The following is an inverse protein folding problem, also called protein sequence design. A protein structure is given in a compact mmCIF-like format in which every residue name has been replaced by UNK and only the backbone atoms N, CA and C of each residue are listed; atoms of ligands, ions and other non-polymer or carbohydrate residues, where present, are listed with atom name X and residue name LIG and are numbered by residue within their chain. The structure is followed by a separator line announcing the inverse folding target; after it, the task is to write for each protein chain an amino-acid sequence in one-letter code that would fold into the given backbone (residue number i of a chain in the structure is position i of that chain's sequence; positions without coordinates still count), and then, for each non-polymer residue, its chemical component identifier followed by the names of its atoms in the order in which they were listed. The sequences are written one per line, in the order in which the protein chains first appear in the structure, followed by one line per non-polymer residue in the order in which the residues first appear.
data_IF_882438986385
#
_entry.id   IF_882438986385
#
_cell.length_a   1.000
_cell.length_b   1.000
_cell.length_c   1.000
_cell.angle_alpha   90.00
_cell.angle_beta   90.00
_cell.angle_gamma   90.00
#
_symmetry.space_group_name_H-M   'P 1'
#
loop_
_entity.id
_entity.type
_entity.pdbx_description
1 polymer ?
#
# COMPACT_ATOMS: atom_id res chain seq x y z
N UNK A 1 -22.97 26.26 36.46
CA UNK A 1 -21.17 26.84 36.93
C UNK A 1 -19.84 26.13 36.88
N UNK A 2 -19.44 26.36 35.87
CA UNK A 2 -17.71 26.01 35.58
C UNK A 2 -16.74 26.36 36.71
N UNK A 3 -15.89 25.97 37.17
CA UNK A 3 -15.20 26.08 38.36
C UNK A 3 -14.34 26.86 37.90
N UNK A 4 -13.79 28.17 38.48
CA UNK A 4 -12.61 28.55 37.98
C UNK A 4 -11.07 28.17 37.87
N UNK A 5 -10.99 26.79 38.33
CA UNK A 5 -10.69 25.40 38.69
C UNK A 5 -10.19 25.18 37.61
N UNK A 6 -11.78 24.34 36.52
CA UNK A 6 -11.83 23.73 35.30
C UNK A 6 -11.42 24.94 34.38
N UNK A 7 -11.98 26.08 34.36
CA UNK A 7 -11.16 26.79 33.07
C UNK A 7 -9.96 27.25 33.17
N UNK A 8 -9.34 27.06 34.57
CA UNK A 8 -7.70 27.25 34.40
C UNK A 8 -6.99 25.50 34.05
N UNK A 9 -7.72 24.59 33.91
CA UNK A 9 -7.40 23.42 33.74
C UNK A 9 -7.40 23.40 32.11
N UNK A 10 -8.50 23.22 31.49
CA UNK A 10 -8.83 23.85 30.31
C UNK A 10 -7.59 24.93 29.60
N UNK A 11 -7.40 25.77 29.66
CA UNK A 11 -6.74 26.66 29.24
C UNK A 11 -4.88 26.10 29.49
N UNK A 12 -4.66 25.50 30.40
CA UNK A 12 -3.00 25.14 30.52
C UNK A 12 -2.88 23.55 29.85
N UNK A 13 -4.24 22.83 29.76
CA UNK A 13 -4.14 22.00 28.49
C UNK A 13 -4.37 22.53 27.75
N UNK A 14 -4.66 23.20 26.60
CA UNK A 14 -4.74 23.64 25.46
C UNK A 14 -3.43 24.64 25.06
N UNK A 15 -2.95 24.94 26.11
CA UNK A 15 -1.90 25.80 26.09
C UNK A 15 -0.23 24.70 25.66
N UNK A 16 -0.68 23.79 26.56
CA UNK A 16 0.64 22.50 26.15
C UNK A 16 0.19 22.16 24.82
N UNK A 17 -1.03 21.83 24.53
CA UNK A 17 -1.08 21.39 23.60
C UNK A 17 -0.60 22.40 22.23
N UNK A 18 -0.89 23.17 22.20
CA UNK A 18 -0.71 24.25 21.02
C UNK A 18 0.93 24.61 20.91
N UNK A 19 1.14 24.26 22.45
CA UNK A 19 2.98 24.56 22.08
C UNK A 19 3.74 23.36 21.30
N UNK A 20 3.00 22.33 21.64
CA UNK A 20 3.45 20.86 21.49
C UNK A 20 2.82 20.97 19.74
N UNK A 21 2.18 21.68 18.93
CA UNK A 21 2.01 21.68 17.82
C UNK A 21 2.82 22.47 16.94
N UNK A 22 3.18 23.65 17.99
CA UNK A 22 3.55 24.76 16.99
C UNK A 22 5.57 24.20 17.02
N UNK A 23 6.15 23.42 18.20
CA UNK A 23 7.04 22.32 18.39
C UNK A 23 7.21 21.76 17.14
N UNK A 24 6.19 21.09 16.67
CA UNK A 24 6.38 19.76 15.57
C UNK A 24 6.10 20.29 14.39
N UNK A 25 5.26 21.54 14.13
CA UNK A 25 5.68 22.14 12.74
C UNK A 25 7.14 22.80 12.75
N UNK A 26 7.69 23.62 13.59
CA UNK A 26 8.63 24.20 13.57
C UNK A 26 9.90 22.90 13.13
N UNK A 27 9.94 22.00 13.88
CA UNK A 27 11.02 20.71 13.79
C UNK A 27 10.33 20.41 12.11
N UNK A 28 9.25 19.99 11.86
CA UNK A 28 9.25 20.22 10.84
C UNK A 28 9.78 20.48 9.61
N UNK A 29 9.32 21.46 9.38
CA UNK A 29 9.89 22.94 8.85
C UNK A 29 11.55 22.94 8.32
N UNK A 30 12.17 22.35 9.68
CA UNK A 30 13.61 22.16 9.92
C UNK A 30 14.50 21.20 9.56
N UNK A 31 13.32 19.86 9.37
CA UNK A 31 13.81 19.11 9.09
C UNK A 31 13.70 18.36 8.17
N UNK A 32 12.45 18.45 7.05
CA UNK A 32 12.08 18.26 5.57
C UNK A 32 12.62 19.36 4.80
N UNK A 33 13.66 19.40 3.37
CA UNK A 33 13.80 20.02 2.43
C UNK A 33 12.13 20.65 2.22
N UNK A 34 12.30 22.23 2.25
CA UNK A 34 11.17 22.67 1.26
C UNK A 34 11.28 22.80 -0.15
N UNK A 35 11.82 22.13 -0.53
CA UNK A 35 12.30 22.12 -2.59
C UNK A 35 12.51 21.09 -3.00
N UNK A 36 11.85 20.87 -4.28
CA UNK A 36 11.50 19.74 -5.00
C UNK A 36 12.97 18.44 -4.47
N UNK A 37 13.14 17.48 -4.77
CA UNK A 37 13.92 16.64 -4.64
C UNK A 37 14.28 15.98 -5.87
N UNK A 38 15.34 15.90 -6.78
CA UNK A 38 15.18 15.04 -8.24
C UNK A 38 15.91 13.94 -7.85
N UNK A 39 15.35 12.33 -8.30
CA UNK A 39 15.54 11.34 -8.29
C UNK A 39 15.77 10.65 -9.31
N UNK A 40 17.08 10.42 -10.19
CA UNK A 40 17.95 10.04 -10.97
C UNK A 40 17.62 8.42 -10.96
N UNK A 41 17.48 7.97 -12.01
CA UNK A 41 16.98 6.65 -12.55
C UNK A 41 17.84 6.12 -13.55
N UNK A 42 18.37 4.99 -13.11
CA UNK A 42 19.73 4.51 -14.05
C UNK A 42 20.57 5.32 -14.72
N UNK A 43 20.73 6.16 -14.27
CA UNK A 43 21.72 7.22 -14.99
C UNK A 43 21.18 7.92 -16.39
N UNK A 44 19.87 8.09 -16.29
CA UNK A 44 19.14 8.22 -17.71
C UNK A 44 18.21 9.73 -17.16
N UNK A 45 18.35 11.01 -17.72
CA UNK A 45 18.27 11.78 -17.09
C UNK A 45 16.60 12.04 -18.03
N UNK A 46 16.73 11.68 -18.88
CA UNK A 46 14.83 11.26 -19.35
C UNK A 46 14.10 10.60 -18.69
N UNK A 47 14.33 9.58 -17.75
CA UNK A 47 13.35 9.04 -16.51
C UNK A 47 13.95 9.42 -15.34
N UNK A 48 14.66 10.12 -15.13
CA UNK A 48 14.48 10.91 -13.97
C UNK A 48 13.01 11.97 -13.66
N UNK A 49 12.71 11.78 -12.12
CA UNK A 49 11.32 12.39 -12.03
C UNK A 49 11.96 13.44 -10.51
N UNK A 50 10.91 14.49 -10.72
CA UNK A 50 11.19 15.41 -9.53
C UNK A 50 9.78 15.41 -8.72
N UNK A 51 10.36 14.81 -7.24
CA UNK A 51 9.52 14.88 -6.07
C UNK A 51 9.44 15.69 -4.60
N UNK A 52 8.38 15.37 -3.89
CA UNK A 52 8.55 16.50 -2.50
C UNK A 52 8.84 15.35 -1.98
N UNK A 53 9.80 15.75 -0.77
CA UNK A 53 10.36 14.96 0.20
C UNK A 53 9.43 14.47 1.19
N UNK A 54 9.66 13.71 1.95
CA UNK A 54 9.16 12.87 2.95
C UNK A 54 8.05 11.47 2.53
N UNK A 55 7.87 11.27 1.26
CA UNK A 55 6.82 10.29 1.16
C UNK A 55 8.18 9.14 1.07
N UNK A 56 7.60 7.35 0.43
CA UNK A 56 9.04 6.68 0.68
C UNK A 56 8.73 6.55 -0.75
N UNK A 57 10.32 6.32 -1.12
CA UNK A 57 10.47 6.21 -2.77
C UNK A 57 9.52 4.70 -3.53
N UNK A 58 9.54 4.18 -3.02
CA UNK A 58 8.48 3.23 -3.68
C UNK A 58 7.18 4.20 -4.04
N UNK A 59 5.90 4.90 -3.02
CA UNK A 59 5.13 5.37 -3.05
C UNK A 59 5.87 7.10 -4.42
N UNK A 60 6.72 7.25 -3.99
CA UNK A 60 7.02 8.36 -5.07
C UNK A 60 6.93 7.89 -6.47
N UNK A 61 7.51 7.19 -6.77
CA UNK A 61 8.15 6.21 -8.19
C UNK A 61 6.40 5.36 -8.71
N UNK A 62 6.11 4.92 -7.70
CA UNK A 62 4.06 4.52 -7.57
C UNK A 62 3.62 6.09 -8.27
N UNK A 63 3.73 7.07 -8.19
CA UNK A 63 2.84 8.25 -8.46
C UNK A 63 3.05 8.99 -9.95
N UNK A 64 4.20 8.69 -10.29
CA UNK A 64 5.04 8.83 -11.18
C UNK A 64 5.16 7.57 -12.42
N UNK A 65 4.30 6.63 -12.08
CA UNK A 65 3.90 5.23 -12.84
C UNK A 65 5.16 4.61 -13.38
N UNK A 66 6.03 4.36 -12.15
CA UNK A 66 7.17 3.88 -12.26
C UNK A 66 6.99 2.43 -10.81
N UNK A 67 6.47 1.47 -11.64
CA UNK A 67 5.78 0.51 -10.34
C UNK A 67 7.22 -0.89 -10.14
N UNK A 68 7.41 -0.46 -8.68
CA UNK A 68 8.38 -1.50 -8.47
C UNK A 68 7.60 -2.91 -7.51
N UNK A 69 7.86 -3.93 -7.73
CA UNK A 69 6.85 -5.11 -7.27
C UNK A 69 6.87 -5.18 -5.70
N UNK A 70 5.53 -5.20 -5.13
CA UNK A 70 5.36 -4.94 -3.71
C UNK A 70 4.10 -5.84 -3.41
N UNK A 71 4.85 -6.97 -2.62
CA UNK A 71 3.65 -7.72 -2.71
C UNK A 71 2.59 -7.29 -1.27
N UNK A 72 3.60 -6.71 -0.48
CA UNK A 72 3.03 -6.32 1.28
C UNK A 72 2.53 -5.05 1.02
N UNK A 73 2.42 -4.19 0.00
CA UNK A 73 2.19 -3.14 -0.37
C UNK A 73 2.67 -2.25 0.44
N UNK A 74 4.12 -2.18 0.92
CA UNK A 74 5.03 -1.14 1.24
C UNK A 74 4.85 -1.73 2.92
N UNK A 75 4.33 -2.76 3.22
CA UNK A 75 4.64 -3.12 4.39
C UNK A 75 6.21 -3.43 5.07
N UNK A 76 6.65 -3.63 3.96
CA UNK A 76 8.51 -4.00 4.18
C UNK A 76 8.82 -5.60 4.95
N UNK A 77 7.79 -6.59 4.29
CA UNK A 77 7.59 -7.79 4.43
C UNK A 77 7.81 -8.72 3.73
N UNK A 78 7.49 -8.27 2.19
CA UNK A 78 8.10 -9.29 1.24
C UNK A 78 9.42 -9.06 0.59
N UNK A 79 10.13 -7.93 0.65
CA UNK A 79 11.27 -7.67 0.74
C UNK A 79 11.55 -7.39 -1.80
N UNK A 80 10.34 -7.39 -1.81
CA UNK A 80 10.18 -7.61 -3.50
C UNK A 80 10.92 -6.32 -3.96
N UNK A 81 10.47 -5.12 -3.37
CA UNK A 81 10.70 -3.40 -3.28
C UNK A 81 12.38 -3.26 -3.53
N UNK A 82 12.81 -4.20 -3.63
CA UNK A 82 14.67 -4.14 -3.76
C UNK A 82 14.74 -3.67 -4.53
N UNK A 83 15.70 -2.70 -4.74
CA UNK A 83 16.53 -1.62 -5.72
C UNK A 83 17.91 -1.37 -5.30
N UNK A 84 18.92 -0.67 -6.07
CA UNK A 84 20.02 0.12 -5.26
C UNK A 84 19.76 1.33 -5.39
N UNK A 85 20.14 1.89 -4.31
CA UNK A 85 20.07 3.11 -4.31
C UNK A 85 21.52 3.92 -3.88
N UNK A 86 22.17 4.48 -4.81
CA UNK A 86 23.59 4.95 -4.98
C UNK A 86 23.89 6.05 -3.99
N UNK A 87 23.09 6.85 -3.87
CA UNK A 87 22.89 8.62 -3.29
C UNK A 87 21.83 8.51 -2.64
N UNK A 88 22.00 9.46 -1.40
CA UNK A 88 20.73 10.45 -0.84
C UNK A 88 20.00 8.91 -0.26
N UNK A 89 20.06 7.21 -0.20
CA UNK A 89 19.61 6.42 0.65
C UNK A 89 19.73 6.33 2.00
N UNK A 90 21.03 7.21 2.78
CA UNK A 90 21.27 7.19 4.02
C UNK A 90 21.62 5.29 4.63
N UNK A 91 21.52 5.15 5.65
CA UNK A 91 21.81 4.02 6.32
C UNK A 91 20.89 3.33 6.28
N UNK A 92 21.15 1.81 5.89
CA UNK A 92 19.97 0.66 6.34
C UNK A 92 19.30 0.74 7.47
N UNK A 93 18.06 0.63 7.44
CA UNK A 93 17.34 0.22 8.80
C UNK A 93 17.16 -0.58 9.03
N UNK A 94 16.79 -0.84 10.57
CA UNK A 94 16.23 -1.99 11.69
C UNK A 94 15.70 -2.91 10.54
N UNK A 95 14.69 -2.13 9.88
CA UNK A 95 13.37 -3.35 9.51
C UNK A 95 13.88 -3.83 8.41
N UNK A 96 14.95 -3.21 7.09
CA UNK A 96 15.60 -3.95 6.15
C UNK A 96 16.65 -5.11 6.34
N UNK A 97 17.09 -4.88 8.14
CA UNK A 97 18.36 -6.01 7.76
C UNK A 97 17.82 -7.70 7.94
N UNK A 98 16.34 -7.60 7.93
CA UNK A 98 15.72 -9.00 7.88
C UNK A 98 15.75 -9.68 6.34
N UNK A 99 16.00 -8.42 5.76
CA UNK A 99 15.87 -8.61 3.82
C UNK A 99 16.93 -8.42 3.53
N UNK A 100 17.28 -7.52 4.04
CA UNK A 100 18.91 -7.39 2.87
C UNK A 100 20.29 -7.85 3.51
N UNK A 101 20.80 -8.98 2.82
CA UNK A 101 22.04 -9.21 3.11
C UNK A 101 23.41 -8.69 3.44
N UNK A 102 24.35 -9.24 4.34
CA UNK A 102 25.84 -7.97 4.15
C UNK A 102 26.57 -7.75 2.95
N UNK A 103 26.08 -8.80 1.92
CA UNK A 103 26.69 -8.46 0.72
C UNK A 103 25.58 -7.56 -0.17
N UNK A 104 24.67 -7.68 -0.64
CA UNK A 104 23.74 -6.45 -0.90
C UNK A 104 24.12 -4.96 -0.12
N UNK A 105 24.10 -5.02 1.27
CA UNK A 105 24.13 -4.05 2.12
C UNK A 105 25.50 -3.13 1.37
N UNK A 106 26.60 -4.05 1.14
CA UNK A 106 27.68 -3.09 0.60
C UNK A 106 27.82 -2.86 -1.30
N UNK A 107 26.61 -3.74 -1.67
CA UNK A 107 26.35 -2.94 -3.19
C UNK A 107 25.24 -1.71 -3.21
N UNK A 108 24.41 -1.73 -2.22
CA UNK A 108 23.95 -0.52 -2.24
C UNK A 108 21.97 -0.67 -2.12
N UNK A 109 21.87 -2.24 -2.21
CA UNK A 109 20.65 -3.11 -2.48
C UNK A 109 19.90 -2.34 -0.82
N UNK A 110 18.69 -1.73 -0.97
CA UNK A 110 17.58 -0.98 0.31
C UNK A 110 16.52 -1.89 -0.57
N UNK A 111 15.42 -1.72 0.73
CA UNK A 111 14.20 -1.77 -0.07
C UNK A 111 13.61 -0.24 0.05
N UNK A 112 12.78 -0.59 -1.18
CA UNK A 112 12.09 0.80 -1.63
C UNK A 112 11.28 2.09 -0.44
N UNK A 113 10.33 0.63 -0.02
CA UNK A 113 9.29 1.01 1.07
C UNK A 113 9.65 1.37 2.02
N UNK A 114 11.22 1.42 2.63
CA UNK A 114 11.52 1.66 3.75
C UNK A 114 12.21 3.12 3.42
N UNK A 115 12.80 3.53 2.49
CA UNK A 115 13.47 4.72 2.23
C UNK A 115 12.83 5.62 2.26
N UNK A 116 13.05 7.22 3.02
CA UNK A 116 12.49 7.97 2.87
C UNK A 116 13.18 9.19 2.20
N UNK A 117 12.21 9.64 1.32
CA UNK A 117 12.85 10.32 0.17
C UNK A 117 13.25 11.95 0.96
N UNK A 118 14.46 12.30 1.38
CA UNK A 118 15.09 13.68 1.87
C UNK A 118 15.88 14.94 0.98
N UNK A 119 16.55 13.88 0.10
CA UNK A 119 17.46 14.79 -0.67
C UNK A 119 17.58 14.25 -1.91
N UNK A 120 18.54 14.81 -2.76
CA UNK A 120 18.58 14.32 -4.01
C UNK A 120 18.86 12.27 -4.13
N UNK A 121 18.75 11.72 -4.90
CA UNK A 121 18.93 10.16 -4.67
C UNK A 121 19.05 10.26 -6.42
N UNK A 122 20.12 9.01 -6.46
CA UNK A 122 20.61 7.82 -7.54
C UNK A 122 19.89 6.76 -7.17
N UNK A 123 19.15 6.14 -8.19
CA UNK A 123 18.81 4.76 -7.83
C UNK A 123 18.44 3.89 -9.62
N UNK A 124 19.18 2.42 -8.89
CA UNK A 124 18.83 1.53 -10.22
C UNK A 124 18.24 0.45 -9.66
N UNK A 125 17.24 0.30 -10.97
CA UNK A 125 15.91 -0.38 -11.38
C UNK A 125 16.16 -0.96 -12.18
N UNK A 126 15.30 -2.83 -11.73
CA UNK A 126 15.34 -3.49 -13.52
C UNK A 126 14.69 -2.55 -14.83
N UNK A 127 15.05 -2.79 -15.59
CA UNK A 127 14.53 -2.30 -17.04
C UNK A 127 13.16 -2.97 -17.07
N UNK A 128 12.73 -4.21 -16.69
CA UNK A 128 11.31 -4.54 -16.57
C UNK A 128 10.20 -3.82 -16.20
N UNK A 129 10.74 -3.16 -15.11
CA UNK A 129 9.71 -2.28 -14.25
C UNK A 129 9.34 -0.93 -15.67
N UNK A 130 9.88 -0.60 -16.27
CA UNK A 130 8.84 0.41 -17.08
C UNK A 130 8.19 -0.39 -18.26
N UNK A 131 8.34 -1.65 -18.84
CA UNK A 131 6.90 -2.25 -19.65
C UNK A 131 5.78 -2.81 -18.45
N UNK A 132 5.78 -2.19 -16.94
CA UNK A 132 4.60 -2.68 -16.56
C UNK A 132 3.33 -1.60 -16.57
N UNK A 133 1.90 -1.77 -16.99
CA UNK A 133 1.48 -0.79 -17.59
C UNK A 133 -0.04 -0.99 -16.55
N UNK A 134 -0.54 -0.12 -16.27
CA UNK A 134 -1.50 -0.15 -15.38
C UNK A 134 -2.94 -0.07 -16.42
N UNK A 135 -4.06 -0.64 -15.98
CA UNK A 135 -5.34 -0.98 -16.82
C UNK A 135 -6.59 -0.36 -15.99
N UNK A 136 -7.61 0.27 -16.47
CA UNK A 136 -8.88 0.05 -15.78
C UNK A 136 -9.65 -0.97 -16.24
N UNK A 137 -9.95 -2.23 -15.17
CA UNK A 137 -10.06 -3.45 -15.60
C UNK A 137 -11.99 -3.12 -15.40
N UNK A 138 -12.91 -4.51 -16.49
CA UNK A 138 -14.09 -4.52 -15.95
C UNK A 138 -14.76 -5.73 -14.99
N UNK A 139 -15.52 -5.38 -14.20
CA UNK A 139 -15.43 -6.51 -13.25
C UNK A 139 -16.47 -7.41 -13.90
N UNK A 140 -15.97 -8.27 -14.13
CA UNK A 140 -16.68 -9.31 -14.75
C UNK A 140 -17.80 -10.36 -13.76
N UNK A 141 -17.19 -10.97 -12.64
CA UNK A 141 -18.13 -11.31 -11.60
C UNK A 141 -17.26 -11.29 -10.65
N UNK A 142 -17.48 -11.35 -9.34
CA UNK A 142 -17.09 -11.22 -7.67
C UNK A 142 -18.10 -12.20 -6.70
N UNK A 143 -17.76 -13.27 -6.83
CA UNK A 143 -18.89 -14.27 -6.06
C UNK A 143 -18.24 -15.07 -5.10
N UNK A 144 -18.67 -15.08 -4.08
CA UNK A 144 -17.81 -16.26 -3.22
C UNK A 144 -17.89 -17.89 -3.86
N UNK A 145 -16.54 -18.30 -3.16
CA UNK A 145 -15.97 -19.33 -3.71
C UNK A 145 -15.69 -20.38 -2.25
N UNK A 146 -16.14 -19.85 -1.26
CA UNK A 146 -15.70 -20.42 0.26
C UNK A 146 -16.55 -19.12 1.04
N UNK A 147 -16.90 -19.53 2.44
CA UNK A 147 -17.30 -18.29 3.34
C UNK A 147 -16.45 -17.40 3.20
N UNK A 148 -15.29 -17.01 3.37
CA UNK A 148 -14.42 -16.13 3.34
C UNK A 148 -13.73 -15.62 2.10
N UNK A 149 -13.96 -16.46 0.72
CA UNK A 149 -12.82 -16.11 -0.03
C UNK A 149 -14.28 -15.63 -1.18
N UNK A 150 -13.56 -14.56 -2.15
CA UNK A 150 -14.17 -14.50 -3.26
C UNK A 150 -13.58 -14.88 -4.71
N UNK A 151 -14.14 -15.55 -5.27
CA UNK A 151 -13.72 -15.21 -6.79
C UNK A 151 -13.76 -13.82 -7.65
N UNK A 152 -12.73 -13.17 -7.75
CA UNK A 152 -12.93 -11.67 -8.55
C UNK A 152 -12.55 -12.09 -10.07
N UNK A 153 -13.44 -12.04 -10.86
CA UNK A 153 -13.11 -11.68 -12.48
C UNK A 153 -12.98 -10.94 -13.24
N UNK A 154 -11.39 -10.10 -13.97
CA UNK A 154 -11.90 -8.88 -14.26
C UNK A 154 -11.11 -9.11 -16.07
N UNK A 155 -12.58 -7.96 -16.31
CA UNK A 155 -11.74 -8.54 -18.30
C UNK A 155 -11.09 -7.06 -18.57
N UNK A 156 -10.35 -7.21 -19.22
CA UNK A 156 -9.43 -6.25 -19.47
C UNK A 156 -9.90 -5.17 -20.41
N UNK A 157 -9.47 -3.74 -21.00
CA UNK A 157 -9.98 -3.20 -22.11
C UNK A 157 -9.90 -4.01 -23.21
N UNK A 158 -10.77 -3.21 -24.09
CA UNK A 158 -10.50 -3.49 -25.67
C UNK A 158 -9.56 -3.47 -26.42
N UNK A 159 -8.65 -4.79 -26.96
CA UNK A 159 -7.57 -4.39 -27.66
C UNK A 159 -6.12 -4.78 -26.88
N UNK A 160 -6.41 -4.98 -25.14
CA UNK A 160 -5.18 -4.97 -24.71
C UNK A 160 -5.27 -6.79 -24.27
N UNK A 161 -4.14 -7.15 -24.11
CA UNK A 161 -3.98 -8.37 -23.62
C UNK A 161 -2.40 -8.65 -22.53
N UNK A 162 -2.92 -9.23 -21.76
CA UNK A 162 -2.20 -9.97 -21.22
C UNK A 162 -1.41 -10.64 -21.09
N UNK A 163 -0.03 -11.14 -21.18
CA UNK A 163 0.91 -12.42 -21.16
C UNK A 163 1.57 -12.58 -20.18
N UNK A 164 0.95 -13.41 -19.46
CA UNK A 164 1.62 -13.74 -18.00
C UNK A 164 1.95 -15.31 -18.05
N UNK A 165 2.64 -15.89 -17.46
CA UNK A 165 3.36 -17.20 -16.62
C UNK A 165 2.28 -17.65 -15.38
N UNK A 166 1.90 -19.27 -15.56
CA UNK A 166 1.32 -19.55 -14.45
C UNK A 166 2.10 -19.00 -12.81
N UNK A 167 1.31 -18.84 -11.90
CA UNK A 167 1.62 -17.97 -10.85
C UNK A 167 2.67 -16.60 -11.02
N UNK A 168 1.95 -16.63 -11.98
CA UNK A 168 2.23 -14.49 -11.77
C UNK A 168 1.05 -13.97 -10.86
N UNK A 169 1.67 -12.58 -11.09
CA UNK A 169 0.69 -11.62 -9.44
C UNK A 169 0.03 -10.41 -10.58
N UNK A 170 -0.42 -9.46 -9.85
CA UNK A 170 -0.94 -8.58 -10.42
C UNK A 170 -1.13 -7.93 -8.88
N UNK A 171 -1.38 -6.21 -9.30
CA UNK A 171 -1.33 -5.13 -8.27
C UNK A 171 -2.44 -4.64 -8.36
N UNK A 172 -3.59 -4.33 -7.60
CA UNK A 172 -5.03 -4.11 -7.28
C UNK A 172 -4.63 -2.53 -6.52
N UNK A 173 -5.18 -1.30 -7.29
CA UNK A 173 -5.18 -0.20 -6.38
C UNK A 173 -6.28 -0.27 -5.63
N UNK A 174 -6.14 0.41 -4.28
CA UNK A 174 -7.44 0.57 -3.31
C UNK A 174 -7.26 2.04 -3.22
N UNK A 175 -8.25 2.26 -3.72
CA UNK A 175 -8.67 3.75 -2.62
C UNK A 175 -8.88 4.15 -1.89
N UNK A 176 -8.56 5.13 -1.28
CA UNK A 176 -9.31 5.72 0.10
C UNK A 176 -10.87 5.21 0.03
N UNK A 177 -11.27 5.05 1.22
CA UNK A 177 -13.25 4.65 1.54
C UNK A 177 -13.38 4.99 3.19
N UNK A 178 -14.60 5.30 3.41
CA UNK A 178 -15.01 5.45 4.56
C UNK A 178 -15.84 4.61 4.97
N UNK A 179 -16.49 4.08 5.73
CA UNK A 179 -17.87 3.08 6.19
C UNK A 179 -18.21 2.40 5.31
N UNK A 180 -17.51 1.25 4.57
CA UNK A 180 -17.61 0.29 3.61
C UNK A 180 -18.28 -0.83 4.64
N UNK A 181 -19.28 -1.03 4.42
CA UNK A 181 -20.28 -1.98 5.46
C UNK A 181 -20.24 -3.71 4.45
N UNK A 182 -19.88 -4.88 5.29
CA UNK A 182 -19.97 -5.79 5.11
C UNK A 182 -21.12 -6.04 4.76
N UNK A 183 -22.34 -5.48 5.36
CA UNK A 183 -24.10 -6.01 4.91
C UNK A 183 -24.00 -5.58 3.71
N UNK A 184 -23.55 -4.64 2.95
CA UNK A 184 -23.83 -4.34 1.70
C UNK A 184 -23.51 -5.54 0.29
N UNK A 185 -23.09 -6.09 1.04
CA UNK A 185 -21.99 -7.02 0.25
C UNK A 185 -22.91 -8.20 -0.55
N UNK A 186 -22.78 -8.52 -1.77
CA UNK A 186 -23.50 -9.56 -2.32
C UNK A 186 -22.49 -11.07 -1.71
N UNK A 187 -23.01 -11.66 -0.70
CA UNK A 187 -23.19 -13.10 -0.62
C UNK A 187 -23.94 -14.12 -0.61
N UNK A 188 -23.28 -15.55 -1.71
CA UNK A 188 -24.48 -16.76 -1.89
C UNK A 188 -24.93 -17.03 -0.36
N UNK A 189 -26.08 -17.45 -0.57
CA UNK A 189 -27.21 -17.65 0.52
C UNK A 189 -26.49 -19.12 1.13
N UNK A 190 -25.96 -20.02 0.87
CA UNK A 190 -25.02 -21.20 1.24
C UNK A 190 -24.44 -20.85 2.23
N UNK A 191 -23.36 -19.28 2.52
CA UNK A 191 -22.33 -18.69 3.14
C UNK A 191 -23.10 -17.76 4.23
N UNK A 192 -24.42 -17.50 4.34
CA UNK A 192 -24.85 -16.56 4.75
C UNK A 192 -25.37 -17.66 6.69
N UNK A 193 -25.23 -18.87 6.60
CA UNK A 193 -25.52 -19.23 8.29
C UNK A 193 -24.20 -18.93 8.86
N UNK A 194 -22.45 -19.27 7.95
CA UNK A 194 -21.37 -18.80 8.88
C UNK A 194 -21.63 -17.02 8.92
N UNK A 195 -21.76 -16.39 7.86
CA UNK A 195 -21.55 -14.93 8.27
C UNK A 195 -22.57 -14.47 9.51
N UNK A 196 -23.52 -14.77 9.55
CA UNK A 196 -24.58 -14.32 11.07
C UNK A 196 -24.02 -15.07 12.21
N UNK A 197 -23.40 -16.29 12.26
CA UNK A 197 -22.71 -16.97 13.31
C UNK A 197 -21.34 -15.96 13.69
N UNK A 198 -20.70 -15.46 12.70
CA UNK A 198 -19.46 -14.88 13.12
C UNK A 198 -19.86 -13.54 12.95
N UNK A 199 -21.68 -13.06 12.99
CA UNK A 199 -21.18 -11.85 12.90
C UNK A 199 -20.79 -11.10 11.88
N UNK A 200 -20.42 -11.29 10.37
CA UNK A 200 -19.54 -10.79 9.64
C UNK A 200 -20.09 -9.35 8.69
N UNK A 201 -21.61 -9.34 8.72
CA UNK A 201 -22.33 -8.44 8.09
C UNK A 201 -22.53 -6.99 9.22
N UNK A 202 -21.58 -7.06 10.73
CA UNK A 202 -21.77 -5.92 11.29
C UNK A 202 -19.86 -5.24 11.03
N UNK A 203 -19.74 -5.97 10.15
CA UNK A 203 -18.13 -5.36 10.04
C UNK A 203 -18.08 -4.35 9.49
N UNK A 204 -17.35 -2.98 9.80
CA UNK A 204 -17.19 -1.79 8.82
C UNK A 204 -15.62 -1.84 8.46
N UNK A 205 -15.33 -1.39 6.93
CA UNK A 205 -14.29 -1.36 6.97
C UNK A 205 -13.52 0.40 6.62
N UNK A 206 -12.38 0.68 6.95
CA UNK A 206 -12.33 2.07 6.08
C UNK A 206 -10.30 1.67 5.88
N UNK A 207 -10.04 2.82 4.76
CA UNK A 207 -9.18 2.89 4.28
C UNK A 207 -8.84 4.07 4.29
N UNK A 208 -7.69 4.46 4.62
CA UNK A 208 -7.36 6.21 4.84
C UNK A 208 -6.51 6.61 4.01
N UNK A 209 -5.58 5.80 3.15
CA UNK A 209 -5.11 6.34 2.04
C UNK A 209 -4.71 5.53 1.06
N UNK A 210 -4.42 5.99 0.34
CA UNK A 210 -4.54 5.26 -1.46
C UNK A 210 -3.21 4.26 -1.37
N UNK A 211 -3.78 3.28 -1.17
CA UNK A 211 -2.58 2.20 -1.36
C UNK A 211 -2.90 0.73 -2.30
N UNK A 212 -1.97 -0.22 -2.16
CA UNK A 212 -2.07 -1.50 -3.42
C UNK A 212 -2.02 -2.66 -2.85
N UNK A 213 -2.25 -4.24 -3.08
CA UNK A 213 -2.20 -5.48 -2.55
C UNK A 213 -2.04 -6.00 -3.97
N UNK A 214 -0.90 -6.96 -3.81
CA UNK A 214 -0.16 -7.70 -4.58
C UNK A 214 -0.94 -9.21 -4.84
N UNK A 215 -2.34 -9.83 -5.28
CA UNK A 215 -2.49 -11.01 -5.60
C UNK A 215 -1.91 -11.81 -6.97
N UNK A 216 -2.14 -13.06 -6.48
CA UNK A 216 -1.39 -14.18 -7.67
C UNK A 216 -2.88 -14.64 -8.42
N UNK A 217 -2.57 -14.75 -9.92
CA UNK A 217 -3.41 -15.10 -10.48
C UNK A 217 -4.08 -16.39 -10.55
N UNK A 218 -5.27 -16.74 -10.79
CA UNK A 218 -5.79 -17.93 -9.99
C UNK A 218 -6.32 -18.35 -11.39
N UNK A 219 -6.24 -17.50 -12.31
CA UNK A 219 -6.34 -18.39 -14.33
C UNK A 219 -4.97 -18.78 -14.57
N UNK A 220 -5.27 -20.14 -15.54
CA UNK A 220 -4.17 -20.45 -16.42
C UNK A 220 -4.13 -19.27 -17.72
N UNK A 221 -3.25 -19.43 -18.53
CA UNK A 221 -2.85 -17.99 -19.71
C UNK A 221 -3.96 -18.79 -20.69
N UNK A 222 -3.86 -19.97 -21.10
CA UNK A 222 -4.73 -20.62 -21.87
C UNK A 222 -6.59 -20.30 -21.51
N UNK A 223 -6.84 -19.66 -21.01
CA UNK A 223 -8.32 -19.76 -20.21
C UNK A 223 -8.70 -18.10 -20.85
N UNK A 224 -8.18 -17.53 -21.36
CA UNK A 224 -8.23 -15.97 -22.13
C UNK A 224 -7.80 -14.90 -21.95
N UNK A 225 -8.01 -14.01 -22.17
CA UNK A 225 -7.63 -12.23 -21.72
C UNK A 225 -9.10 -12.00 -20.54
N UNK A 226 -8.57 -12.99 -19.48
CA UNK A 226 -9.16 -12.44 -18.19
C UNK A 226 -8.47 -12.17 -16.97
N UNK A 227 -8.54 -11.85 -16.11
CA UNK A 227 -7.80 -12.19 -14.73
C UNK A 227 -8.28 -12.40 -13.55
N UNK A 228 -8.23 -13.71 -12.92
CA UNK A 228 -9.16 -14.06 -11.81
C UNK A 228 -7.94 -14.19 -10.55
N UNK A 229 -8.66 -13.56 -9.10
CA UNK A 229 -8.18 -13.89 -8.40
C UNK A 229 -9.21 -14.18 -7.21
N UNK A 230 -8.62 -15.05 -6.14
CA UNK A 230 -9.21 -15.93 -4.80
C UNK A 230 -8.74 -14.57 -3.69
N UNK A 231 -9.61 -13.84 -3.80
CA UNK A 231 -9.46 -12.71 -2.47
C UNK A 231 -10.05 -12.91 -1.19
N UNK A 232 -8.92 -13.19 -0.53
CA UNK A 232 -9.94 -13.76 1.13
C UNK A 232 -10.32 -12.58 1.43
N UNK A 233 -11.34 -12.60 2.08
CA UNK A 233 -12.63 -11.29 2.92
C UNK A 233 -11.63 -11.48 4.67
N UNK A 234 -10.85 -10.80 4.85
CA UNK A 234 -9.65 -10.38 5.69
C UNK A 234 -10.76 -9.74 7.22
N UNK A 235 -10.73 -10.57 7.57
CA UNK A 235 -11.91 -10.27 9.32
C UNK A 235 -10.68 -11.04 10.43
N UNK A 236 -11.02 -9.54 11.36
CA UNK A 236 -9.51 -10.15 12.55
C UNK A 236 -10.82 -11.71 13.47
N UNK A 237 -9.80 -12.81 13.90
CA UNK A 237 -10.74 -13.44 14.26
C UNK A 237 -11.85 -12.63 15.43
N UNK A 238 -12.87 -13.78 15.68
CA UNK A 238 -13.64 -13.54 16.48
C UNK A 238 -13.67 -12.83 17.93
N UNK A 239 -12.64 -13.22 18.70
CA UNK A 239 -12.58 -12.29 20.01
C UNK A 239 -12.07 -11.21 19.87
N UNK A 240 -11.40 -10.67 18.87
CA UNK A 240 -10.88 -9.53 18.67
C UNK A 240 -11.46 -8.63 17.79
N UNK A 241 -12.95 -8.86 17.00
CA UNK A 241 -13.82 -8.27 16.55
C UNK A 241 -14.11 -6.75 17.43
N UNK A 242 -14.41 -5.63 16.85
CA UNK A 242 -14.08 -4.06 16.97
C UNK A 242 -13.20 -3.80 17.68
N UNK A 243 -11.96 -4.81 17.76
CA UNK A 243 -10.79 -4.16 18.87
C UNK A 243 -9.89 -3.96 17.71
N UNK A 244 -9.48 -4.77 16.64
CA UNK A 244 -8.65 -4.70 15.14
C UNK A 244 -9.48 -4.41 14.25
N UNK A 245 -9.26 -3.87 13.13
CA UNK A 245 -9.98 -3.38 11.74
C UNK A 245 -9.84 -4.30 10.70
N UNK A 246 -10.88 -4.67 9.91
CA UNK A 246 -10.76 -6.04 8.87
C UNK A 246 -9.75 -5.59 7.99
N UNK A 247 -9.45 -6.36 6.86
CA UNK A 247 -8.60 -6.07 6.01
C UNK A 247 -9.15 -4.75 4.94
N UNK A 248 -8.23 -4.18 4.76
CA UNK A 248 -8.61 -2.92 3.92
C UNK A 248 -8.40 -3.34 2.33
N UNK A 249 -8.32 -4.43 2.17
CA UNK A 249 -8.83 -5.26 0.58
C UNK A 249 -9.45 -6.42 0.46
N UNK A 250 -10.64 -6.11 1.24
CA UNK A 250 -11.56 -7.48 1.37
C UNK A 250 -12.84 -6.95 0.71
#
# INVERSE_FOLDING_TARGET
MISATTLLGIAVFTSVILILVIILNFAESKLLPSEDVLISINDNDDKSITVKPGSTLLSALANESIFLPSACGGGGTCALCKCQILEGGGDILPTEKGHITRSEAKEDWRLACQVKIKENMSVQVSSEIFDIQKWECKVRSNKNVATFIKELVLELPKGENLNFTAGGYIQIDIPEYLDLRFKDFHVEEEYHPDWDKFKIWDVIANNDEDCFRAYSMANHPAEGNIIMLNVRIATPPPPLWGQVPPGIAS
#
